data_IF_196795808323
#
_entry.id   IF_196795808323
#
_cell.length_a   1.000
_cell.length_b   1.000
_cell.length_c   1.000
_cell.angle_alpha   90.00
_cell.angle_beta   90.00
_cell.angle_gamma   90.00
#
_symmetry.space_group_name_H-M   'P 1'
#
loop_
_entity.id
_entity.type
_entity.pdbx_description
1 polymer ?
#
# COMPACT_ATOMS: atom_id res chain seq x y z
N UNK A 1 -16.16 27.58 -6.17
CA UNK A 1 -15.40 26.15 -6.69
C UNK A 1 -15.24 24.96 -5.44
N UNK A 2 -15.53 25.53 -3.96
CA UNK A 2 -15.95 24.65 -3.11
C UNK A 2 -17.48 23.94 -2.96
N UNK A 3 -18.34 24.93 -3.63
CA UNK A 3 -19.21 24.03 -4.64
C UNK A 3 -19.29 22.90 -5.00
N UNK A 4 -18.14 22.31 -5.61
CA UNK A 4 -17.89 21.57 -6.52
C UNK A 4 -17.16 20.92 -5.82
N UNK A 5 -16.77 20.68 -4.92
CA UNK A 5 -15.73 19.66 -4.21
C UNK A 5 -16.54 18.14 -3.44
N UNK A 6 -16.56 17.49 -3.71
CA UNK A 6 -16.84 15.83 -3.08
C UNK A 6 -16.07 15.33 -2.88
N UNK A 7 -16.47 14.19 -1.52
CA UNK A 7 -15.37 14.06 -0.99
C UNK A 7 -15.44 12.51 -1.35
N UNK A 8 -14.34 12.02 -1.79
CA UNK A 8 -14.37 10.28 -2.46
C UNK A 8 -14.34 9.39 -1.25
N UNK A 9 -13.99 9.99 -0.17
CA UNK A 9 -13.62 9.14 1.07
C UNK A 9 -12.10 8.43 0.94
N UNK A 10 -12.31 7.13 2.06
CA UNK A 10 -10.87 6.21 1.84
C UNK A 10 -10.88 5.38 1.70
N UNK A 11 -9.45 4.60 0.77
CA UNK A 11 -9.59 3.23 0.54
C UNK A 11 -10.34 2.42 2.27
N UNK A 12 -10.97 1.46 1.73
CA UNK A 12 -11.08 0.55 3.00
C UNK A 12 -9.84 -0.31 3.00
N UNK A 13 -9.83 -0.92 4.18
CA UNK A 13 -8.45 -1.83 4.36
C UNK A 13 -8.42 -2.91 3.44
N UNK A 14 -9.35 -3.80 2.89
CA UNK A 14 -9.46 -5.10 1.94
C UNK A 14 -8.89 -4.30 1.06
N UNK A 15 -9.74 -3.37 0.36
CA UNK A 15 -9.40 -3.10 -1.02
C UNK A 15 -8.06 -2.07 -1.46
N UNK A 16 -7.33 -1.80 -0.41
CA UNK A 16 -5.77 -1.19 -0.30
C UNK A 16 -5.11 -2.57 0.15
N UNK A 17 -5.41 -3.13 0.85
CA UNK A 17 -4.41 -4.93 1.00
C UNK A 17 -4.18 -5.53 -0.64
N UNK A 18 -5.72 -5.26 -1.69
CA UNK A 18 -5.09 -5.65 -2.90
C UNK A 18 -4.90 -5.02 -3.45
N UNK A 19 -4.57 -3.72 -3.53
CA UNK A 19 -3.76 -2.98 -4.40
C UNK A 19 -2.30 -2.95 -3.53
N UNK A 20 -1.86 -3.72 -3.19
CA UNK A 20 -0.63 -3.76 -2.28
C UNK A 20 -0.12 -5.10 -3.02
N UNK A 21 -1.20 -5.89 -2.96
CA UNK A 21 -0.93 -6.99 -3.47
C UNK A 21 -0.75 -7.40 -4.90
N UNK A 22 -1.67 -6.70 -5.57
CA UNK A 22 -1.21 -6.08 -7.09
C UNK A 22 0.17 -5.25 -7.71
N UNK A 23 0.34 -4.16 -6.59
CA UNK A 23 1.54 -3.56 -7.16
C UNK A 23 2.85 -4.68 -6.53
N UNK A 24 2.92 -5.29 -5.58
CA UNK A 24 3.68 -6.03 -5.55
C UNK A 24 3.98 -7.24 -6.41
N UNK A 25 3.05 -7.47 -7.26
CA UNK A 25 3.72 -8.32 -8.36
C UNK A 25 4.90 -8.42 -9.06
N UNK A 26 5.21 -6.16 -9.17
CA UNK A 26 6.31 -5.79 -9.89
C UNK A 26 7.29 -6.14 -9.57
N UNK A 27 7.75 -6.47 -8.31
CA UNK A 27 8.94 -6.99 -7.81
C UNK A 27 8.68 -8.35 -8.09
N UNK A 28 10.07 -8.90 -9.21
CA UNK A 28 10.11 -10.07 -9.53
C UNK A 28 10.33 -11.46 -8.54
N UNK A 29 11.12 -11.22 -8.13
CA UNK A 29 12.30 -12.06 -7.31
C UNK A 29 11.21 -12.19 -5.90
N UNK A 30 10.25 -11.37 -5.31
CA UNK A 30 9.35 -11.70 -4.54
C UNK A 30 8.12 -12.41 -4.46
N UNK A 31 7.59 -12.40 -5.91
CA UNK A 31 6.84 -13.29 -6.20
C UNK A 31 6.88 -14.88 -6.20
N UNK A 32 8.78 -14.87 -6.77
CA UNK A 32 9.07 -16.32 -6.90
C UNK A 32 8.56 -17.06 -5.69
N UNK A 33 8.40 -16.65 -3.89
CA UNK A 33 8.19 -17.23 -2.69
C UNK A 33 6.92 -16.61 -2.34
N UNK A 34 5.95 -17.47 -2.40
CA UNK A 34 4.45 -17.14 -1.97
C UNK A 34 4.60 -16.95 -0.46
N UNK A 35 4.81 -17.65 0.06
CA UNK A 35 4.59 -17.26 1.58
C UNK A 35 5.71 -15.99 2.20
N UNK A 36 7.26 -15.31 1.02
CA UNK A 36 7.34 -14.42 1.81
C UNK A 36 6.38 -13.11 1.18
N UNK A 37 6.16 -13.52 -0.11
CA UNK A 37 4.89 -12.16 -1.18
C UNK A 37 3.85 -12.13 0.00
N UNK A 38 3.12 -13.17 1.04
CA UNK A 38 2.37 -13.05 1.58
C UNK A 38 2.71 -12.25 2.77
N UNK A 39 3.77 -12.12 3.63
CA UNK A 39 4.72 -11.96 4.59
C UNK A 39 4.17 -10.25 4.33
N UNK A 40 5.20 -10.30 2.93
CA UNK A 40 5.77 -8.73 2.71
C UNK A 40 4.05 -8.55 2.72
N UNK A 41 2.97 -8.34 2.08
CA UNK A 41 1.98 -8.21 1.28
C UNK A 41 1.37 -7.45 3.13
N UNK A 42 1.42 -8.46 4.21
CA UNK A 42 1.13 -7.95 5.33
C UNK A 42 1.75 -7.02 6.33
N UNK A 43 2.93 -7.53 6.29
CA UNK A 43 4.05 -6.01 6.75
C UNK A 43 3.64 -4.70 6.17
N UNK A 44 3.40 -4.19 4.79
CA UNK A 44 3.13 -3.14 3.97
C UNK A 44 2.01 -2.94 4.73
N UNK A 45 0.73 -3.60 4.78
CA UNK A 45 -0.65 -3.34 4.93
C UNK A 45 -0.46 -2.24 6.60
N UNK A 46 0.15 -3.34 7.70
CA UNK A 46 0.13 -3.20 9.02
C UNK A 46 1.48 -1.94 9.28
N UNK A 47 2.12 -1.73 8.23
CA UNK A 47 2.64 -0.61 7.97
C UNK A 47 2.50 0.84 8.27
N UNK A 48 1.65 0.84 6.92
CA UNK A 48 0.51 1.74 6.44
C UNK A 48 -0.76 1.88 7.38
N UNK A 49 -1.31 0.87 8.17
CA UNK A 49 -2.35 1.42 9.36
C UNK A 49 -1.52 2.24 10.16
N UNK A 50 -0.22 1.36 10.65
CA UNK A 50 0.34 1.96 11.53
C UNK A 50 0.94 3.47 11.84
N UNK A 51 1.17 3.83 10.38
CA UNK A 51 1.34 5.47 9.96
C UNK A 51 0.67 6.39 10.71
N UNK A 52 -0.81 5.44 9.85
CA UNK A 52 -2.41 6.19 9.49
C UNK A 52 -2.38 6.31 11.06
N UNK A 53 -2.31 5.40 11.93
CA UNK A 53 -2.61 5.76 13.45
C UNK A 53 -1.73 6.36 14.24
N UNK A 54 -0.84 6.62 13.84
CA UNK A 54 -0.06 7.39 14.67
C UNK A 54 0.13 9.16 14.03
N UNK A 55 -0.13 9.00 13.13
CA UNK A 55 -0.25 10.65 12.04
C UNK A 55 -1.75 10.66 11.82
N UNK A 56 -1.84 11.72 10.13
CA UNK A 56 -3.00 11.64 9.56
C UNK A 56 -3.28 10.38 8.72
N UNK A 57 -4.52 10.85 8.49
CA UNK A 57 -4.89 9.49 7.45
C UNK A 57 -4.48 9.49 5.96
N UNK A 58 -3.43 10.59 5.42
CA UNK A 58 -2.95 11.01 4.64
C UNK A 58 -1.75 10.74 4.96
N UNK A 59 -1.02 10.23 5.43
CA UNK A 59 0.68 10.16 5.52
C UNK A 59 1.04 8.91 5.28
N UNK A 60 0.40 7.78 4.55
CA UNK A 60 0.73 6.97 3.91
C UNK A 60 0.05 7.22 2.69
N UNK A 61 0.53 6.36 1.38
CA UNK A 61 -0.37 6.42 0.41
C UNK A 61 0.36 5.01 -0.91
N UNK A 62 -0.60 4.57 -1.43
CA UNK A 62 -0.17 3.64 -2.95
C UNK A 62 1.49 4.28 -3.26
N UNK A 63 1.68 5.46 -3.32
CA UNK A 63 2.94 5.91 -3.77
C UNK A 63 4.07 5.06 -3.04
N UNK A 64 3.98 4.87 -1.75
CA UNK A 64 5.01 4.63 -0.35
C UNK A 64 5.06 3.29 -1.40
N UNK A 65 4.17 2.63 -1.20
CA UNK A 65 4.52 0.81 -1.91
C UNK A 65 5.20 0.75 -3.24
N UNK A 66 4.97 1.86 -4.14
CA UNK A 66 5.47 1.95 -5.31
C UNK A 66 7.15 2.43 -5.09
N UNK A 67 7.44 3.20 -3.96
CA UNK A 67 8.75 3.50 -4.06
C UNK A 67 9.06 2.21 -3.37
N UNK A 68 8.41 1.43 -2.44
CA UNK A 68 9.24 0.24 -1.89
C UNK A 68 9.29 -0.48 -3.14
N UNK A 69 8.58 -1.19 -4.05
CA UNK A 69 8.95 -1.76 -5.48
C UNK A 69 10.42 -1.33 -6.15
N UNK A 70 10.48 -0.01 -6.49
CA UNK A 70 11.47 0.19 -7.06
C UNK A 70 12.82 0.28 -5.76
N UNK A 71 12.93 0.02 -4.60
CA UNK A 71 13.81 -0.13 -3.72
C UNK A 71 14.28 -1.71 -3.64
N UNK A 72 13.38 -2.79 -3.95
CA UNK A 72 13.43 -3.75 -3.97
C UNK A 72 14.39 -4.46 -4.98
N UNK A 73 13.84 -3.72 -6.07
CA UNK A 73 14.01 -4.16 -7.29
C UNK A 73 15.70 -3.47 -7.85
N UNK A 74 16.09 -2.77 -7.14
CA UNK A 74 17.52 -2.18 -7.33
C UNK A 74 18.55 -3.21 -6.98
#
# INVERSE_FOLDING_TARGET
MLEYVWDYGYLDDAIEQKYIRTMLHTCEKLTDYTEWYNLVVVMISQSQKFFRDLEDVSSVSLRDVARFCRLYNW
#
